data_IF_792297739052
#
_entry.id   IF_792297739052
#
_cell.length_a   1.000
_cell.length_b   1.000
_cell.length_c   1.000
_cell.angle_alpha   90.00
_cell.angle_beta   90.00
_cell.angle_gamma   90.00
#
_symmetry.space_group_name_H-M   'P 1'
#
loop_
_entity.id
_entity.type
_entity.pdbx_description
1 polymer ?
#
# COMPACT_ATOMS: atom_id res chain seq x y z
N UNK A 1 26.36 -45.07 13.94
CA UNK A 1 25.83 -44.33 14.75
C UNK A 1 24.83 -43.35 14.65
N UNK A 2 23.83 -43.88 15.07
CA UNK A 2 22.70 -42.56 14.89
C UNK A 2 22.49 -41.87 15.92
N UNK A 3 22.33 -40.80 15.79
CA UNK A 3 22.05 -39.37 17.10
C UNK A 3 21.17 -38.90 16.57
N UNK A 4 19.97 -38.68 17.63
CA UNK A 4 18.44 -38.61 17.64
C UNK A 4 18.25 -37.42 17.62
N UNK A 5 16.99 -36.86 17.10
CA UNK A 5 15.88 -36.10 16.36
C UNK A 5 15.55 -35.41 18.25
N UNK A 6 15.63 -34.16 18.56
CA UNK A 6 14.69 -34.28 19.83
C UNK A 6 13.30 -33.53 18.97
N UNK A 7 12.27 -33.96 19.31
CA UNK A 7 10.64 -33.69 19.23
C UNK A 7 10.40 -33.08 20.70
N UNK A 8 10.21 -32.10 20.20
CA UNK A 8 9.46 -31.05 21.23
C UNK A 8 7.84 -30.92 21.66
N UNK A 9 7.45 -31.80 22.18
CA UNK A 9 5.54 -32.35 22.35
C UNK A 9 5.18 -31.10 22.54
N UNK A 10 4.50 -30.15 22.16
CA UNK A 10 3.69 -28.98 22.88
C UNK A 10 1.98 -29.47 22.91
N UNK A 11 1.99 -29.06 23.93
CA UNK A 11 0.63 -30.12 24.75
C UNK A 11 -0.67 -29.10 24.49
N UNK A 12 -1.97 -29.84 23.76
CA UNK A 12 -2.88 -29.18 23.64
C UNK A 12 -3.76 -28.89 25.22
N UNK A 13 -3.80 -27.99 25.32
CA UNK A 13 -4.92 -27.33 26.59
C UNK A 13 -6.09 -28.07 26.19
N UNK A 14 -6.84 -28.96 26.38
CA UNK A 14 -8.40 -29.36 26.80
C UNK A 14 -9.51 -28.59 26.99
N UNK A 15 -10.44 -28.29 26.35
CA UNK A 15 -11.78 -27.87 26.21
C UNK A 15 -12.52 -29.07 27.32
N UNK A 16 -12.96 -28.37 28.32
CA UNK A 16 -13.60 -28.87 29.05
C UNK A 16 -15.45 -28.76 28.52
N UNK A 17 -15.74 -29.91 28.12
CA UNK A 17 -17.21 -29.94 27.39
C UNK A 17 -18.30 -31.09 28.91
N UNK A 18 -19.21 -30.08 29.03
CA UNK A 18 -20.40 -30.66 30.21
C UNK A 18 -21.40 -31.15 29.49
N UNK A 19 -21.26 -32.15 30.16
CA UNK A 19 -22.25 -33.03 29.71
C UNK A 19 -23.52 -32.70 29.47
N UNK A 20 -23.97 -33.43 28.58
CA UNK A 20 -26.04 -33.09 28.09
C UNK A 20 -26.31 -34.17 27.55
N UNK A 21 -27.20 -35.36 27.71
CA UNK A 21 -27.55 -36.53 27.08
C UNK A 21 -29.12 -36.47 26.56
N UNK A 22 -29.81 -37.51 26.47
CA UNK A 22 -29.73 -37.15 24.13
C UNK A 22 -30.94 -37.31 23.99
N UNK A 23 -30.98 -36.77 22.52
CA UNK A 23 -31.90 -37.92 21.87
C UNK A 23 -32.29 -36.85 20.13
N UNK A 24 -32.16 -37.68 19.11
CA UNK A 24 -32.21 -36.61 17.49
C UNK A 24 -30.97 -37.02 16.98
N UNK A 25 -31.14 -38.53 16.43
CA UNK A 25 -30.50 -38.73 14.59
C UNK A 25 -30.83 -37.98 13.85
N UNK A 26 -30.50 -36.57 13.78
CA UNK A 26 -29.88 -36.03 12.67
C UNK A 26 -28.92 -35.83 11.94
N UNK A 27 -28.67 -36.86 10.79
CA UNK A 27 -27.45 -36.75 10.08
C UNK A 27 -27.36 -35.53 8.94
N UNK A 28 -26.54 -34.66 9.57
CA UNK A 28 -26.16 -33.08 8.55
C UNK A 28 -25.15 -33.91 7.55
N UNK A 29 -25.48 -33.95 6.32
CA UNK A 29 -24.98 -33.77 5.41
C UNK A 29 -23.53 -32.97 5.17
N UNK A 30 -22.06 -33.17 5.89
CA UNK A 30 -21.08 -32.35 5.77
C UNK A 30 -20.81 -31.90 4.40
N UNK A 31 -21.13 -30.50 4.03
CA UNK A 31 -20.29 -30.15 2.77
C UNK A 31 -18.74 -30.54 2.81
N UNK A 32 -18.70 -31.12 1.33
CA UNK A 32 -16.93 -31.09 1.51
C UNK A 32 -16.10 -29.59 1.71
N UNK A 33 -15.69 -29.76 2.47
CA UNK A 33 -14.13 -28.55 2.71
C UNK A 33 -13.97 -28.26 1.24
N UNK A 34 -13.66 -27.79 0.84
CA UNK A 34 -13.15 -27.38 -0.98
C UNK A 34 -11.75 -27.42 -0.51
N UNK A 35 -10.90 -27.94 -1.01
CA UNK A 35 -9.07 -28.20 -1.12
C UNK A 35 -8.87 -26.41 -1.56
N UNK A 36 -7.85 -25.67 -0.20
CA UNK A 36 -7.19 -24.51 -0.32
C UNK A 36 -7.07 -24.18 -2.43
N UNK A 37 -6.60 -25.52 -2.75
CA UNK A 37 -6.34 -25.51 -4.50
C UNK A 37 -7.67 -25.19 -5.03
N UNK A 38 -8.84 -25.47 -4.83
CA UNK A 38 -9.96 -25.32 -5.26
C UNK A 38 -10.10 -23.87 -5.43
N UNK A 39 -10.12 -23.02 -4.26
CA UNK A 39 -10.18 -21.72 -4.03
C UNK A 39 -9.16 -21.02 -4.91
N UNK A 40 -7.71 -21.68 -5.14
CA UNK A 40 -7.16 -20.95 -5.79
C UNK A 40 -7.54 -21.13 -7.36
N UNK A 41 -8.25 -22.50 -7.70
CA UNK A 41 -8.76 -22.29 -9.37
C UNK A 41 -9.51 -20.97 -9.61
N UNK A 42 -10.40 -20.85 -8.48
CA UNK A 42 -11.86 -19.66 -8.94
C UNK A 42 -10.89 -18.43 -8.78
N UNK A 43 -9.64 -18.35 -8.17
CA UNK A 43 -8.63 -17.03 -9.12
C UNK A 43 -8.69 -16.88 -9.94
N UNK A 44 -9.33 -16.60 -11.05
CA UNK A 44 -9.09 -16.17 -12.34
C UNK A 44 -8.29 -14.98 -12.59
N UNK A 45 -6.76 -15.07 -12.36
CA UNK A 45 -6.23 -14.45 -12.73
C UNK A 45 -6.66 -12.68 -13.32
N UNK A 46 -6.96 -11.87 -12.51
CA UNK A 46 -7.69 -10.47 -12.92
C UNK A 46 -6.25 -9.61 -13.61
N UNK A 47 -5.87 -9.42 -14.60
CA UNK A 47 -5.18 -8.26 -14.46
C UNK A 47 -5.45 -7.24 -13.99
N UNK A 48 -4.65 -6.37 -13.68
CA UNK A 48 -4.74 -5.39 -12.96
C UNK A 48 -5.50 -4.18 -13.50
N UNK A 49 -6.96 -3.41 -13.10
CA UNK A 49 -7.67 -2.37 -14.42
C UNK A 49 -7.15 -1.20 -13.89
N UNK A 50 -5.92 -0.89 -15.28
CA UNK A 50 -5.52 0.07 -15.08
C UNK A 50 -5.87 1.07 -16.32
N UNK A 51 -6.61 2.60 -15.75
CA UNK A 51 -7.23 3.88 -16.06
C UNK A 51 -6.18 4.35 -15.69
N UNK A 52 -6.68 5.64 -17.09
CA UNK A 52 -5.73 6.67 -17.50
C UNK A 52 -6.18 7.60 -16.49
N UNK A 53 -5.55 8.76 -15.53
CA UNK A 53 -5.97 9.40 -14.75
C UNK A 53 -5.98 10.72 -15.39
N UNK A 54 -5.92 11.35 -16.57
CA UNK A 54 -6.84 12.35 -17.57
C UNK A 54 -7.96 11.87 -18.26
N UNK A 55 -8.69 10.44 -18.45
CA UNK A 55 -9.88 10.12 -18.45
C UNK A 55 -10.51 9.72 -17.90
N UNK A 56 -10.41 9.49 -16.43
CA UNK A 56 -10.93 9.39 -15.53
C UNK A 56 -12.79 9.73 -15.03
N UNK A 57 -13.31 9.54 -14.81
CA UNK A 57 -14.36 10.03 -14.18
C UNK A 57 -14.80 10.02 -12.87
N UNK A 58 -14.19 11.23 -12.18
CA UNK A 58 -14.34 11.14 -10.53
C UNK A 58 -15.66 11.03 -9.81
N UNK A 59 -16.89 11.33 -10.56
CA UNK A 59 -18.51 11.24 -10.63
C UNK A 59 -18.54 10.26 -9.41
N UNK A 60 -18.01 8.91 -9.35
CA UNK A 60 -18.91 8.37 -8.87
C UNK A 60 -18.45 7.84 -7.51
N UNK A 61 -17.49 8.76 -6.70
CA UNK A 61 -17.54 8.95 -4.99
C UNK A 61 -16.45 7.67 -5.03
N UNK A 62 -15.71 7.27 -5.69
CA UNK A 62 -14.33 6.34 -5.47
C UNK A 62 -13.54 6.77 -4.31
N UNK A 63 -12.72 5.44 -4.04
CA UNK A 63 -12.08 6.12 -2.99
C UNK A 63 -10.23 5.56 -3.35
N UNK A 64 -9.48 6.38 -3.05
CA UNK A 64 -8.36 6.32 -4.11
C UNK A 64 -7.30 6.54 -2.75
N UNK A 65 -5.75 5.62 -3.18
CA UNK A 65 -4.51 5.67 -2.55
C UNK A 65 -3.45 5.81 -2.94
N UNK A 66 -3.05 7.20 -2.57
CA UNK A 66 -2.05 7.77 -3.35
C UNK A 66 -0.76 7.06 -3.40
N UNK A 67 0.54 6.79 -3.89
CA UNK A 67 1.52 6.33 -3.60
C UNK A 67 2.54 7.50 -3.85
N UNK A 68 3.93 7.47 -2.64
CA UNK A 68 4.50 8.03 -2.53
C UNK A 68 4.97 9.50 -3.64
N UNK A 69 5.24 8.84 -5.01
CA UNK A 69 5.60 9.84 -5.73
C UNK A 69 4.69 10.46 -7.02
N UNK A 70 3.29 10.14 -6.04
CA UNK A 70 2.11 11.04 -6.69
C UNK A 70 2.22 12.51 -5.82
N UNK A 71 2.19 11.81 -4.57
CA UNK A 71 2.69 13.17 -3.55
C UNK A 71 3.79 13.89 -3.66
N UNK A 72 4.87 13.39 -3.94
CA UNK A 72 6.03 14.02 -4.46
C UNK A 72 5.62 15.08 -5.58
N UNK A 73 5.05 14.99 -6.79
CA UNK A 73 4.76 15.50 -7.96
C UNK A 73 4.00 16.87 -7.15
N UNK A 74 3.01 16.42 -6.47
CA UNK A 74 2.05 17.59 -6.28
C UNK A 74 2.73 18.42 -5.18
N UNK A 75 3.39 18.06 -4.03
CA UNK A 75 4.08 18.70 -3.00
C UNK A 75 5.25 18.79 -2.88
N UNK A 76 6.31 17.90 -3.81
CA UNK A 76 7.61 17.60 -3.95
C UNK A 76 8.51 19.05 -3.45
N UNK A 77 9.67 19.14 -3.16
CA UNK A 77 10.93 20.33 -4.27
C UNK A 77 10.40 19.94 -5.62
N UNK A 78 10.09 20.74 -6.22
CA UNK A 78 10.01 20.50 -8.17
C UNK A 78 10.47 21.84 -8.18
N UNK A 79 11.76 21.63 -9.00
CA UNK A 79 13.05 23.23 -9.67
C UNK A 79 11.70 23.64 -10.73
N UNK A 80 11.38 22.85 -11.28
CA UNK A 80 11.13 22.84 -13.13
C UNK A 80 9.43 22.68 -13.39
N UNK A 81 8.65 23.08 -14.28
CA UNK A 81 7.51 22.71 -14.12
C UNK A 81 7.62 20.84 -15.18
N UNK A 82 6.96 19.97 -14.25
CA UNK A 82 6.70 19.30 -14.61
C UNK A 82 4.72 18.67 -14.81
N UNK A 83 4.94 18.22 -15.67
CA UNK A 83 3.33 18.36 -16.45
C UNK A 83 2.55 17.29 -15.34
N UNK A 84 3.76 16.16 -15.17
CA UNK A 84 2.75 14.85 -14.13
C UNK A 84 2.34 16.19 -12.87
N UNK A 85 2.99 17.08 -12.46
CA UNK A 85 2.23 17.90 -11.07
C UNK A 85 1.12 18.16 -11.56
N UNK A 86 0.56 18.67 -12.76
CA UNK A 86 -0.41 19.00 -13.52
C UNK A 86 -1.30 18.42 -13.76
N UNK A 87 -1.25 17.21 -14.00
CA UNK A 87 -1.81 16.00 -13.81
C UNK A 87 -2.37 15.72 -12.81
N UNK A 88 -1.61 15.41 -12.06
CA UNK A 88 -2.07 14.91 -10.16
C UNK A 88 -2.90 15.88 -9.67
N UNK A 89 -2.48 17.26 -9.51
CA UNK A 89 -2.85 18.24 -8.82
C UNK A 89 -4.06 18.38 -9.27
N UNK A 90 -4.75 18.04 -10.92
CA UNK A 90 -6.26 17.76 -11.34
C UNK A 90 -6.36 17.13 -11.17
N UNK A 91 -6.12 15.85 -10.69
CA UNK A 91 -6.76 14.77 -10.29
C UNK A 91 -7.13 14.94 -8.53
N UNK A 92 -6.18 15.43 -7.82
CA UNK A 92 -6.22 15.58 -6.08
C UNK A 92 -7.57 16.59 -6.72
N UNK A 93 -7.68 17.53 -6.92
CA UNK A 93 -8.88 18.54 -7.07
C UNK A 93 -10.08 18.34 -7.62
N UNK A 94 -9.95 16.96 -8.45
CA UNK A 94 -11.35 16.54 -8.81
C UNK A 94 -12.16 15.84 -7.81
N UNK A 95 -11.09 14.76 -7.27
CA UNK A 95 -11.51 13.97 -6.61
C UNK A 95 -12.66 14.37 -5.20
N UNK A 96 -11.69 15.97 -4.66
CA UNK A 96 -11.80 16.80 -3.87
C UNK A 96 -13.33 17.43 -3.99
N UNK A 97 -13.72 17.41 -5.29
CA UNK A 97 -14.53 18.29 -5.78
C UNK A 97 -15.92 17.46 -5.92
N UNK A 98 -15.95 15.62 -6.04
CA UNK A 98 -16.58 15.21 -6.12
C UNK A 98 -16.72 14.14 -4.35
N UNK A 99 -17.82 13.07 -4.47
CA UNK A 99 -17.83 12.78 -3.22
C UNK A 99 -16.57 11.92 -2.79
N UNK A 100 -15.55 11.22 -3.84
CA UNK A 100 -14.28 10.61 -3.49
C UNK A 100 -13.78 10.85 -2.10
N UNK A 101 -12.71 9.82 -1.82
CA UNK A 101 -11.95 10.13 -0.64
C UNK A 101 -10.50 9.64 -0.86
N UNK A 102 -9.62 10.51 -0.21
CA UNK A 102 -8.09 9.57 -0.61
C UNK A 102 -7.56 9.44 0.88
N UNK A 103 -7.43 8.32 0.97
CA UNK A 103 -6.55 7.61 1.97
C UNK A 103 -4.87 7.69 2.14
N UNK A 104 -4.27 7.15 2.97
CA UNK A 104 -3.20 7.29 3.25
C UNK A 104 -2.57 6.85 4.64
N UNK A 105 -1.14 6.00 4.51
CA UNK A 105 -0.56 5.46 5.66
C UNK A 105 0.97 6.38 6.35
N UNK A 106 1.27 5.73 7.37
CA UNK A 106 2.00 5.92 8.03
C UNK A 106 3.62 5.94 6.75
N UNK A 107 3.15 4.89 6.19
CA UNK A 107 4.62 4.59 4.95
C UNK A 107 4.99 5.24 4.38
N UNK A 108 3.46 5.41 3.23
CA UNK A 108 3.91 6.82 2.27
C UNK A 108 4.33 8.32 2.90
N UNK A 109 4.04 8.65 4.26
CA UNK A 109 4.25 9.82 4.78
C UNK A 109 5.87 9.60 5.14
N UNK A 110 6.50 8.33 5.53
CA UNK A 110 7.93 7.81 6.18
C UNK A 110 8.55 8.30 4.96
N UNK A 111 8.19 7.59 3.59
CA UNK A 111 8.82 7.69 2.54
C UNK A 111 8.75 9.09 1.97
N UNK A 112 7.83 9.76 1.57
CA UNK A 112 7.31 11.01 1.25
C UNK A 112 8.78 12.12 1.80
N UNK A 113 8.74 11.56 3.73
CA UNK A 113 10.05 12.59 4.54
C UNK A 113 11.16 12.44 3.79
N UNK A 114 11.25 11.17 3.70
CA UNK A 114 12.89 11.00 3.29
C UNK A 114 13.51 11.28 1.96
N UNK A 115 11.92 10.87 0.72
CA UNK A 115 12.66 11.14 -0.59
C UNK A 115 12.38 12.80 -0.59
N UNK A 116 11.87 13.33 0.03
CA UNK A 116 11.98 15.09 -0.03
C UNK A 116 13.06 15.85 0.43
N UNK A 117 13.59 15.14 1.35
CA UNK A 117 14.40 15.75 2.29
C UNK A 117 16.09 15.02 0.98
N UNK A 118 15.79 13.78 0.58
CA UNK A 118 17.01 13.27 -0.50
C UNK A 118 17.08 14.70 -1.97
N UNK A 119 15.64 14.74 -2.45
CA UNK A 119 16.54 15.35 -3.03
C UNK A 119 16.57 17.05 -3.01
N UNK A 120 15.89 17.18 -1.79
CA UNK A 120 17.11 18.98 -1.29
C UNK A 120 18.36 18.53 -0.94
N UNK A 121 18.60 17.36 -0.36
CA UNK A 121 20.10 16.89 -0.33
C UNK A 121 20.94 17.22 -1.52
N UNK A 122 20.47 16.31 -2.70
CA UNK A 122 21.15 16.37 -4.09
C UNK A 122 21.55 18.01 -5.03
N UNK A 123 20.43 19.15 -3.96
CA UNK A 123 20.90 20.47 -4.71
C UNK A 123 22.15 21.03 -4.17
N UNK A 124 21.95 20.59 -2.71
CA UNK A 124 23.22 21.18 -1.60
C UNK A 124 24.79 20.63 -2.30
N UNK A 125 25.76 21.69 -2.37
CA UNK A 125 27.22 21.68 -2.81
C UNK A 125 27.88 21.98 -1.66
N UNK A 126 27.55 21.84 0.15
CA UNK A 126 28.22 22.34 0.94
C UNK A 126 28.74 21.14 1.88
N UNK A 127 27.46 19.62 1.64
CA UNK A 127 27.76 18.62 2.24
C UNK A 127 28.20 17.50 1.27
N UNK A 128 29.15 16.53 1.45
CA UNK A 128 29.24 15.50 1.01
C UNK A 128 28.40 14.48 1.52
N UNK A 129 28.08 14.07 2.30
CA UNK A 129 27.06 13.01 2.92
C UNK A 129 25.93 13.82 3.58
N UNK A 130 24.63 12.91 3.35
CA UNK A 130 22.95 13.30 3.56
C UNK A 130 22.84 13.28 4.98
N UNK A 131 23.94 12.57 5.48
CA UNK A 131 23.62 12.84 7.38
C UNK A 131 24.10 13.67 8.07
N UNK A 132 25.24 14.48 7.06
CA UNK A 132 25.75 15.33 7.37
C UNK A 132 24.69 16.87 7.44
N UNK A 133 23.98 16.91 6.28
CA UNK A 133 23.25 17.69 5.55
C UNK A 133 22.23 18.20 7.17
N UNK A 134 21.74 16.35 7.28
CA UNK A 134 20.29 16.35 8.13
C UNK A 134 20.75 16.91 9.00
N UNK A 135 21.84 16.74 9.91
CA UNK A 135 22.47 17.14 11.17
C UNK A 135 22.43 18.83 11.29
N UNK A 136 22.65 19.59 10.43
CA UNK A 136 22.87 20.33 10.02
C UNK A 136 21.78 21.56 10.42
N UNK A 137 22.21 22.99 10.68
CA UNK A 137 21.03 23.87 10.92
C UNK A 137 20.46 24.38 9.11
N UNK A 138 21.31 24.14 8.26
CA UNK A 138 20.68 24.27 7.01
C UNK A 138 19.58 23.18 6.69
N UNK A 139 19.45 22.38 7.31
CA UNK A 139 18.49 21.29 7.44
C UNK A 139 16.96 21.92 7.76
N UNK A 140 17.20 22.18 8.89
CA UNK A 140 15.99 23.35 9.53
C UNK A 140 14.71 23.68 8.37
N UNK A 141 15.32 24.69 7.48
CA UNK A 141 13.93 24.83 6.51
C UNK A 141 13.21 24.05 5.69
N UNK A 142 14.71 23.13 5.33
CA UNK A 142 13.34 22.23 4.57
C UNK A 142 12.90 20.53 5.64
N UNK A 143 13.02 20.43 6.63
CA UNK A 143 12.04 20.20 7.31
C UNK A 143 10.76 21.32 7.70
N UNK A 144 10.65 21.92 8.05
CA UNK A 144 9.84 22.88 7.90
C UNK A 144 8.90 22.62 6.65
N UNK A 145 9.30 23.03 5.52
CA UNK A 145 8.67 22.52 4.74
C UNK A 145 8.36 20.98 3.97
N UNK A 146 8.77 20.13 4.47
CA UNK A 146 8.29 19.17 4.78
C UNK A 146 7.30 18.94 5.93
N UNK A 147 7.10 19.46 6.83
CA UNK A 147 6.31 19.26 7.68
C UNK A 147 4.91 20.10 7.22
N UNK A 148 5.14 21.19 6.69
CA UNK A 148 4.10 22.05 6.21
C UNK A 148 3.10 21.04 5.16
N UNK A 149 3.98 20.43 3.98
CA UNK A 149 3.35 19.96 3.27
C UNK A 149 2.49 18.33 3.81
N UNK A 150 3.56 17.83 4.56
CA UNK A 150 2.61 16.57 5.36
C UNK A 150 0.97 17.13 5.56
N UNK A 151 1.20 18.36 6.50
CA UNK A 151 0.17 19.04 7.12
C UNK A 151 -1.32 19.02 6.06
N UNK A 152 -0.56 19.72 5.09
CA UNK A 152 -1.48 19.56 3.74
C UNK A 152 -2.32 18.47 3.19
N UNK A 153 -1.36 17.68 3.59
CA UNK A 153 -1.53 15.76 2.84
C UNK A 153 -2.70 15.59 4.03
N UNK A 154 -2.25 15.46 5.58
CA UNK A 154 -3.42 14.92 6.58
C UNK A 154 -4.43 15.31 6.23
N UNK A 155 -4.74 17.02 5.79
CA UNK A 155 -5.80 17.60 5.91
C UNK A 155 -7.01 17.04 5.22
N UNK A 156 -6.23 16.81 3.64
CA UNK A 156 -7.16 16.29 2.78
C UNK A 156 -7.56 14.60 2.55
N UNK A 157 -6.93 13.97 3.76
CA UNK A 157 -7.03 12.80 3.94
C UNK A 157 -7.45 11.89 4.95
N UNK A 158 -7.73 10.68 4.61
CA UNK A 158 -8.55 9.49 5.82
C UNK A 158 -7.12 8.79 5.91
N UNK A 159 -7.27 8.51 7.40
CA UNK A 159 -6.00 7.11 7.46
C UNK A 159 -6.34 5.97 7.77
N UNK A 160 -5.55 4.95 6.61
CA UNK A 160 -5.36 3.57 6.81
C UNK A 160 -4.41 2.87 7.11
N UNK A 161 -3.92 3.22 8.32
CA UNK A 161 -2.61 2.38 8.59
C UNK A 161 -3.06 0.93 8.63
N UNK A 162 -2.35 0.21 7.97
CA UNK A 162 -2.43 -1.50 8.42
C UNK A 162 -2.39 -1.73 9.14
N UNK A 163 -3.62 -2.40 9.67
CA UNK A 163 -3.80 -3.23 11.13
C UNK A 163 -3.10 -4.62 10.81
N UNK A 164 -1.59 -5.07 11.29
CA UNK A 164 -0.38 -6.16 11.36
C UNK A 164 -1.88 -7.13 11.72
N UNK A 165 -2.70 -7.17 12.45
CA UNK A 165 -2.99 -8.67 12.78
C UNK A 165 -4.38 -8.91 11.45
N UNK A 166 -4.54 -8.25 10.59
CA UNK A 166 -5.21 -8.29 9.53
C UNK A 166 -4.59 -8.16 8.34
N UNK A 167 -3.11 -7.73 8.36
CA UNK A 167 -2.66 -8.01 6.84
C UNK A 167 -2.02 -9.62 6.97
N UNK A 168 -1.68 -10.36 5.41
CA UNK A 168 -2.06 -11.22 5.46
C UNK A 168 -0.31 -11.56 5.22
N UNK A 169 0.56 -11.46 6.79
CA UNK A 169 2.14 -10.92 6.42
C UNK A 169 2.21 -12.01 5.56
N UNK A 170 2.13 -13.49 5.94
CA UNK A 170 3.09 -14.10 5.57
C UNK A 170 2.96 -14.41 4.17
N UNK A 171 1.52 -14.31 3.50
CA UNK A 171 1.70 -14.35 1.71
C UNK A 171 2.26 -12.57 1.33
N UNK A 172 2.69 -11.96 2.31
CA UNK A 172 3.38 -10.97 1.67
C UNK A 172 5.18 -11.34 2.20
N UNK A 173 5.36 -12.06 2.32
CA UNK A 173 6.59 -12.81 2.61
C UNK A 173 7.06 -13.71 1.75
N UNK A 174 6.14 -14.72 1.26
CA UNK A 174 6.27 -15.13 0.32
C UNK A 174 6.20 -14.87 -1.13
N UNK A 175 5.66 -13.52 -1.50
CA UNK A 175 5.91 -12.70 -2.57
C UNK A 175 7.08 -12.24 -2.78
N UNK A 176 7.05 -11.57 -1.69
CA UNK A 176 8.47 -10.83 -1.40
C UNK A 176 9.83 -11.14 -1.48
N UNK A 177 9.75 -13.07 -1.04
CA UNK A 177 11.21 -13.60 -1.30
C UNK A 177 11.02 -14.03 -2.82
N UNK A 178 10.05 -13.64 -3.83
CA UNK A 178 10.98 -13.64 -5.34
C UNK A 178 11.94 -12.80 -5.71
N UNK A 179 11.78 -11.44 -4.96
CA UNK A 179 12.46 -10.25 -5.11
C UNK A 179 12.35 -9.89 -6.67
N UNK A 180 10.88 -9.42 -6.29
CA UNK A 180 10.14 -8.29 -8.13
C UNK A 180 9.72 -7.42 -7.53
N UNK A 181 9.50 -7.13 -5.48
CA UNK A 181 9.02 -6.33 -5.65
C UNK A 181 9.48 -6.10 -4.53
N UNK A 182 9.49 -4.37 -3.90
CA UNK A 182 9.73 -4.17 -2.61
C UNK A 182 8.24 -4.52 -1.51
N UNK A 183 8.93 -4.69 -0.16
CA UNK A 183 8.03 -4.67 0.76
C UNK A 183 6.68 -4.07 1.16
N UNK A 184 6.84 -2.78 0.59
CA UNK A 184 6.26 -1.63 0.74
C UNK A 184 4.76 -1.97 -0.36
N UNK A 185 5.15 -2.16 -1.67
CA UNK A 185 4.39 -1.93 -2.55
C UNK A 185 3.57 -3.22 -2.59
N UNK A 186 4.21 -4.31 -2.19
CA UNK A 186 3.10 -5.59 -1.62
C UNK A 186 2.18 -4.99 -0.07
N UNK A 187 2.74 -4.41 0.71
CA UNK A 187 1.73 -3.98 1.36
C UNK A 187 0.76 -3.15 1.07
N UNK A 188 1.25 -2.36 0.11
CA UNK A 188 0.53 -1.13 -0.51
C UNK A 188 -0.76 -1.63 -1.41
N UNK A 189 -0.48 -2.68 -1.91
CA UNK A 189 -1.24 -3.44 -3.18
C UNK A 189 -2.57 -4.34 -2.17
N UNK A 190 -1.94 -4.85 -0.69
CA UNK A 190 -2.80 -5.41 0.40
C UNK A 190 -4.00 -4.40 1.45
N UNK A 191 -3.28 -3.40 0.93
CA UNK A 191 -4.01 -1.89 1.70
C UNK A 191 -5.00 -1.74 0.65
N UNK A 192 -5.04 -1.93 -0.86
CA UNK A 192 -5.83 -1.17 -1.48
C UNK A 192 -6.57 -2.23 -1.83
N UNK A 193 -6.57 -4.15 -1.65
CA UNK A 193 -7.50 -4.99 -1.85
C UNK A 193 -8.22 -4.52 -0.90
N UNK A 194 -7.91 -4.94 0.54
CA UNK A 194 -8.85 -4.82 1.44
C UNK A 194 -9.83 -3.87 1.77
N UNK A 195 -8.96 -2.95 1.41
CA UNK A 195 -10.35 -1.49 0.88
C UNK A 195 -11.12 -0.80 -0.10
N UNK A 196 -10.75 -1.90 -1.00
CA UNK A 196 -11.30 -1.88 -2.25
C UNK A 196 -11.07 -0.38 -3.07
N UNK A 197 -10.07 0.06 -2.64
CA UNK A 197 -9.04 1.71 -2.93
C UNK A 197 -8.39 1.70 -4.58
N UNK A 198 -8.68 2.53 -5.41
CA UNK A 198 -7.85 2.91 -6.29
C UNK A 198 -6.55 3.21 -6.01
N UNK A 199 -5.47 2.42 -6.29
CA UNK A 199 -4.23 2.90 -6.48
C UNK A 199 -3.84 4.08 -7.30
N UNK A 200 -3.58 5.17 -7.06
CA UNK A 200 -3.10 6.20 -7.96
C UNK A 200 -1.22 6.63 -7.72
N UNK A 201 -0.69 5.81 -8.74
CA UNK A 201 0.71 5.63 -8.92
C UNK A 201 1.29 6.09 -10.40
N UNK A 202 2.68 6.82 -10.27
CA UNK A 202 3.58 6.79 -12.38
C UNK A 202 3.88 5.50 -11.96
N UNK A 203 4.58 4.74 -10.96
CA UNK A 203 5.46 3.52 -11.23
C UNK A 203 4.50 2.00 -11.66
N UNK A 204 5.69 1.62 -12.84
CA UNK A 204 5.24 0.81 -13.53
C UNK A 204 4.84 -0.51 -13.11
N UNK A 205 5.71 -0.67 -11.53
CA UNK A 205 5.76 -1.96 -10.72
C UNK A 205 4.57 -2.48 -10.65
N UNK A 206 3.73 -1.86 -10.15
CA UNK A 206 2.40 -2.64 -9.81
C UNK A 206 1.53 -2.80 -10.72
N UNK A 207 1.72 -2.82 -11.89
CA UNK A 207 0.82 -3.63 -12.98
C UNK A 207 0.36 -4.92 -12.69
N UNK A 208 1.68 -5.95 -12.02
CA UNK A 208 1.17 -7.20 -11.91
C UNK A 208 0.77 -7.32 -10.95
N UNK A 209 0.27 -6.12 -9.96
CA UNK A 209 -0.41 -6.80 -8.11
C UNK A 209 -1.79 -6.88 -8.27
N UNK A 210 -2.30 -7.17 -9.64
CA UNK A 210 -3.89 -7.17 -9.66
C UNK A 210 -4.91 -6.35 -8.53
N UNK A 211 -4.35 -5.39 -8.60
CA UNK A 211 -5.22 -3.64 -7.95
C UNK A 211 -5.86 -2.95 -9.68
N UNK A 212 -6.51 -2.17 -8.57
CA UNK A 212 -7.33 -1.01 -9.58
C UNK A 212 -6.22 0.27 -9.66
N UNK A 213 -5.83 0.60 -10.41
CA UNK A 213 -4.62 1.69 -10.81
C UNK A 213 -5.05 2.93 -11.83
N UNK A 214 -4.99 3.81 -11.14
CA UNK A 214 -5.22 5.26 -11.69
C UNK A 214 -3.59 5.83 -12.12
N UNK A 215 -3.23 6.00 -13.38
CA UNK A 215 -1.94 6.58 -13.98
C UNK A 215 -1.85 7.58 -15.00
N UNK A 216 -1.23 8.19 -15.34
CA UNK A 216 -0.45 8.90 -16.10
C UNK A 216 0.75 8.72 -16.75
N UNK A 217 1.19 7.14 -16.58
CA UNK A 217 2.15 6.90 -17.13
C UNK A 217 1.66 5.90 -18.51
N UNK A 218 1.65 6.52 -19.58
CA UNK A 218 1.31 5.75 -20.87
C UNK A 218 2.01 4.43 -20.97
N UNK A 219 3.03 3.81 -20.37
CA UNK A 219 3.75 2.29 -20.45
C UNK A 219 2.82 1.85 -19.71
N UNK A 220 2.14 2.44 -19.17
CA UNK A 220 1.05 1.33 -18.16
C UNK A 220 -0.40 1.10 -18.73
N UNK A 221 -0.26 1.91 -20.10
CA UNK A 221 -2.28 2.21 -20.30
C UNK A 221 -2.06 1.23 -22.14
N UNK A 222 -1.13 0.99 -22.40
CA UNK A 222 -1.35 0.12 -23.51
C UNK A 222 0.16 0.23 -24.32
#
# INVERSE_FOLDING_TARGET
MIKKAHSTKVRLLGVQASEAHPSGTHFTEVQPLKTHSEELSLAKAHSAKVHSVEKYDFSEGRQFFFDTNIWLYIYGPISFPDWRSDVYSRALKEIRASEGSIYINCMIISEFVNAFARIEFKQQSEFAKYKEFRNSPSFRPVAEDISNNVKKILKNTLTCDPDLAAVKLPEIMDAFEEGRYDFNDLLFAEVCRAKDLIFVTHDRDFRDLEIEILTANERMLG
#
